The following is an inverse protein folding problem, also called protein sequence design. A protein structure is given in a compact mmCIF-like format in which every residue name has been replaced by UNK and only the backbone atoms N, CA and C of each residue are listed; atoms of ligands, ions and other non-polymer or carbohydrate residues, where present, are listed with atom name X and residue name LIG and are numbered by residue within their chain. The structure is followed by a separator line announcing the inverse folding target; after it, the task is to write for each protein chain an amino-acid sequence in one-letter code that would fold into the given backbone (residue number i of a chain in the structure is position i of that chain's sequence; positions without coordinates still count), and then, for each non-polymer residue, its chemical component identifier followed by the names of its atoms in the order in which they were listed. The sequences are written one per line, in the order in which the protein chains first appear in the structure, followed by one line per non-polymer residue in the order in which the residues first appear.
data_IF_800882813107
#
_entry.id   IF_800882813107
#
_cell.length_a   1.000
_cell.length_b   1.000
_cell.length_c   1.000
_cell.angle_alpha   90.00
_cell.angle_beta   90.00
_cell.angle_gamma   90.00
#
_symmetry.space_group_name_H-M   'P 1'
#
loop_
_entity.id
_entity.type
_entity.pdbx_description
1 polymer ?
#
# COMPACT_ATOMS: atom_id res chain seq x y z
N UNK A 1 7.46 8.23 13.18
CA UNK A 1 9.57 7.76 13.15
C UNK A 1 9.45 9.19 12.17
N UNK A 2 10.71 9.96 12.28
CA UNK A 2 11.26 11.47 10.99
C UNK A 2 11.48 10.05 9.72
N UNK A 3 11.50 10.73 9.07
CA UNK A 3 12.20 10.22 7.43
C UNK A 3 13.40 10.16 8.27
N UNK A 4 14.57 9.47 7.02
CA UNK A 4 15.86 9.11 7.08
C UNK A 4 16.63 9.87 5.96
N UNK A 5 16.84 11.02 5.69
CA UNK A 5 17.90 11.27 4.81
C UNK A 5 19.40 11.42 4.35
N UNK A 6 19.94 10.14 3.70
CA UNK A 6 21.31 10.32 3.65
C UNK A 6 21.71 11.46 2.40
N UNK A 7 23.31 12.53 2.68
CA UNK A 7 23.31 13.76 2.36
C UNK A 7 24.79 12.64 2.12
N UNK A 8 25.52 12.94 0.79
CA UNK A 8 26.68 12.77 0.12
C UNK A 8 27.34 13.43 -0.42
N UNK A 9 28.02 14.07 -0.04
CA UNK A 9 28.84 15.17 -0.52
C UNK A 9 30.48 15.41 -0.26
N UNK A 10 31.12 15.85 -0.91
CA UNK A 10 32.03 15.98 -0.77
C UNK A 10 33.14 17.32 0.11
N UNK A 11 32.09 18.12 -0.50
CA UNK A 11 32.48 19.48 0.40
C UNK A 11 31.76 19.38 1.78
N UNK A 12 32.60 19.79 2.41
CA UNK A 12 31.65 19.98 4.12
C UNK A 12 31.28 21.14 4.01
N UNK A 13 31.16 22.28 3.70
CA UNK A 13 30.95 22.95 3.42
C UNK A 13 28.77 23.39 3.21
N UNK A 14 29.27 22.64 1.71
CA UNK A 14 27.91 22.45 1.38
C UNK A 14 26.93 21.05 1.68
N UNK A 15 27.63 19.77 2.28
CA UNK A 15 27.51 18.78 3.59
C UNK A 15 26.70 19.35 4.38
N UNK A 16 26.94 20.18 5.17
CA UNK A 16 26.38 20.87 6.67
C UNK A 16 25.61 21.60 6.51
N UNK A 17 25.58 22.66 5.40
CA UNK A 17 24.15 23.52 4.80
C UNK A 17 23.15 22.61 4.70
N UNK A 18 23.23 21.21 3.87
CA UNK A 18 21.80 20.37 3.22
C UNK A 18 21.52 19.71 4.54
N UNK A 19 22.71 19.31 5.36
CA UNK A 19 21.92 18.34 6.74
C UNK A 19 21.38 19.14 7.74
N UNK A 20 21.95 20.57 7.80
CA UNK A 20 21.02 21.68 8.82
C UNK A 20 20.04 22.08 8.18
N UNK A 21 19.81 22.36 6.80
CA UNK A 21 18.33 22.94 6.37
C UNK A 21 17.03 21.24 6.17
N UNK A 22 17.84 20.40 6.48
CA UNK A 22 16.76 19.20 6.12
C UNK A 22 16.48 18.75 7.64
N UNK A 23 17.43 18.79 8.79
CA UNK A 23 17.57 19.17 10.35
C UNK A 23 15.95 19.79 10.37
N UNK A 24 16.43 20.98 10.37
CA UNK A 24 15.42 22.03 10.48
C UNK A 24 14.13 21.79 10.21
N UNK A 25 13.72 21.31 8.83
CA UNK A 25 12.38 20.82 8.20
C UNK A 25 12.12 19.58 9.07
N UNK A 26 12.80 18.96 9.95
CA UNK A 26 12.00 17.54 10.46
C UNK A 26 12.95 16.45 10.16
N UNK A 27 13.53 16.13 9.53
CA UNK A 27 14.70 14.70 8.68
C UNK A 27 15.40 14.60 9.61
N UNK A 28 15.88 12.94 9.50
CA UNK A 28 16.55 12.95 10.19
C UNK A 28 18.00 12.22 9.56
N UNK A 29 18.88 13.29 9.38
CA UNK A 29 19.77 13.42 8.25
C UNK A 29 20.81 12.70 8.73
N UNK A 30 21.67 12.22 7.64
CA UNK A 30 23.14 11.39 8.16
C UNK A 30 24.19 11.97 6.59
N UNK A 31 25.12 12.69 6.91
CA UNK A 31 25.87 12.83 5.86
C UNK A 31 27.46 11.93 6.06
N UNK A 32 27.68 12.30 4.59
CA UNK A 32 28.50 11.18 4.53
C UNK A 32 29.86 12.10 3.56
N UNK A 33 30.85 11.97 3.52
CA UNK A 33 32.31 12.74 2.99
C UNK A 33 32.62 12.26 1.71
N UNK A 34 32.01 10.81 1.10
CA UNK A 34 32.39 10.51 -0.04
C UNK A 34 31.36 9.43 -0.57
N UNK A 35 30.78 9.44 -1.59
CA UNK A 35 30.50 7.41 -2.57
C UNK A 35 30.08 6.52 -1.83
N UNK A 36 31.77 6.24 -0.72
CA UNK A 36 32.15 5.08 -0.49
C UNK A 36 31.45 4.80 0.79
N UNK A 37 31.66 5.83 1.55
CA UNK A 37 30.75 6.33 2.75
C UNK A 37 29.70 6.30 3.04
N UNK A 38 29.24 6.56 1.63
CA UNK A 38 27.43 6.82 1.20
C UNK A 38 27.18 5.31 0.87
N UNK A 39 27.16 4.68 0.12
CA UNK A 39 27.28 3.32 -0.01
C UNK A 39 26.91 2.57 1.51
N UNK A 40 28.02 2.28 1.90
CA UNK A 40 28.47 1.79 3.43
C UNK A 40 27.10 2.60 4.90
N UNK A 41 27.36 3.47 4.52
CA UNK A 41 25.77 4.44 5.85
C UNK A 41 24.60 3.85 5.03
N UNK A 42 24.21 3.82 3.72
CA UNK A 42 23.27 3.45 3.00
C UNK A 42 22.49 1.95 3.39
N UNK A 43 24.13 1.07 3.58
CA UNK A 43 23.08 -0.18 3.91
C UNK A 43 23.41 -0.20 5.81
N UNK A 44 24.02 0.23 5.85
CA UNK A 44 24.12 0.39 8.16
C UNK A 44 22.95 1.00 8.24
N UNK A 45 22.33 1.50 8.12
CA UNK A 45 21.39 2.48 8.22
C UNK A 45 20.69 2.90 6.66
N UNK A 46 19.81 2.62 6.72
CA UNK A 46 19.02 2.62 5.54
C UNK A 46 17.77 3.94 5.65
N UNK A 47 18.01 4.76 4.92
CA UNK A 47 17.57 5.93 4.69
C UNK A 47 16.29 5.67 3.26
N UNK A 48 15.23 6.73 3.58
CA UNK A 48 14.38 7.14 2.50
C UNK A 48 14.64 7.60 1.29
N UNK A 49 15.67 8.36 1.67
CA UNK A 49 16.02 9.51 0.69
C UNK A 49 17.66 9.65 0.39
N UNK A 50 18.20 9.91 -0.54
CA UNK A 50 19.28 10.22 -0.15
C UNK A 50 19.48 11.10 -1.50
N UNK A 51 20.41 12.51 -0.89
CA UNK A 51 21.16 13.75 -1.77
C UNK A 51 22.36 13.47 -1.74
N UNK A 52 22.40 13.51 -3.19
CA UNK A 52 23.71 12.86 -4.02
C UNK A 52 24.44 13.68 -4.80
N UNK A 53 25.60 14.23 -4.19
CA UNK A 53 26.86 15.21 -5.19
C UNK A 53 27.03 14.33 -6.63
N UNK A 54 27.37 14.84 -7.70
CA UNK A 54 27.41 14.14 -8.81
C UNK A 54 28.91 14.06 -9.29
N UNK A 55 29.88 15.09 -8.49
CA UNK A 55 31.44 15.08 -9.07
C UNK A 55 32.11 14.86 -7.42
N UNK A 56 32.43 13.63 -6.95
CA UNK A 56 33.36 13.24 -5.90
C UNK A 56 34.71 12.64 -6.18
N UNK A 57 35.28 13.05 -5.48
CA UNK A 57 36.65 12.27 -5.61
C UNK A 57 36.61 10.31 -5.06
N UNK A 58 36.88 9.57 -6.14
CA UNK A 58 36.80 8.16 -6.01
C UNK A 58 36.02 7.41 -6.66
N UNK A 59 34.51 7.65 -5.88
CA UNK A 59 33.46 7.19 -6.41
C UNK A 59 32.31 8.35 -7.21
N UNK A 60 32.01 8.47 -8.23
CA UNK A 60 30.98 9.47 -8.86
C UNK A 60 29.39 9.55 -8.37
N UNK A 61 28.57 10.33 -8.14
CA UNK A 61 27.43 10.14 -8.42
C UNK A 61 26.97 9.46 -8.62
N UNK A 62 26.95 9.43 -10.03
CA UNK A 62 26.41 8.54 -10.98
C UNK A 62 27.06 7.12 -10.66
N UNK A 63 28.24 7.09 -10.29
CA UNK A 63 28.71 5.48 -9.35
C UNK A 63 27.58 5.39 -8.18
N UNK A 64 27.97 5.84 -7.48
CA UNK A 64 26.56 5.80 -6.52
C UNK A 64 25.75 5.19 -6.77
N UNK A 65 25.05 6.19 -7.73
CA UNK A 65 23.51 5.66 -7.94
C UNK A 65 23.06 4.26 -8.40
N UNK A 66 24.58 4.22 -9.15
CA UNK A 66 24.09 2.51 -9.97
C UNK A 66 24.21 1.66 -8.91
N UNK A 67 25.09 2.04 -8.20
CA UNK A 67 24.96 1.17 -7.14
C UNK A 67 24.39 0.61 -6.18
N UNK A 68 23.57 1.82 -5.37
CA UNK A 68 22.46 1.83 -5.20
C UNK A 68 20.85 0.92 -5.81
N UNK A 69 20.92 1.56 -7.60
CA UNK A 69 19.88 0.78 -8.09
C UNK A 69 20.40 -0.63 -8.36
N UNK A 70 21.15 -1.30 -8.04
CA UNK A 70 21.57 -3.06 -8.14
C UNK A 70 21.49 -3.64 -6.91
N UNK A 71 21.19 -2.82 -5.89
CA UNK A 71 20.67 -3.52 -4.43
C UNK A 71 19.55 -3.47 -4.38
N UNK A 72 19.25 -4.92 -3.88
CA UNK A 72 17.63 -4.94 -3.55
C UNK A 72 16.93 -4.16 -2.74
N UNK A 73 17.63 -3.34 -1.62
CA UNK A 73 17.52 -2.74 -0.45
C UNK A 73 17.30 -1.64 -0.74
N UNK A 74 18.21 -1.01 -1.36
CA UNK A 74 18.44 0.72 -1.76
C UNK A 74 17.68 0.93 -3.49
N UNK A 75 17.35 -0.49 -4.20
CA UNK A 75 17.42 0.36 -5.53
C UNK A 75 15.48 1.40 -6.07
N UNK A 76 15.01 0.80 -5.19
CA UNK A 76 13.61 2.04 -4.53
C UNK A 76 13.80 3.53 -4.14
N UNK A 77 14.92 3.82 -3.71
CA UNK A 77 15.24 4.79 -3.02
C UNK A 77 15.12 6.11 -3.88
N UNK A 78 14.70 6.94 -3.62
CA UNK A 78 14.42 8.47 -4.38
C UNK A 78 15.64 9.18 -3.90
N UNK A 79 16.18 9.79 -5.10
CA UNK A 79 17.72 10.45 -5.23
C UNK A 79 17.59 11.21 -5.88
N UNK A 80 17.79 12.56 -5.51
CA UNK A 80 17.80 14.24 -5.97
C UNK A 80 19.78 14.27 -5.69
N UNK A 81 19.56 14.74 -6.93
CA UNK A 81 21.35 14.81 -7.64
C UNK A 81 21.62 16.35 -7.39
N UNK A 82 22.89 16.70 -6.65
CA UNK A 82 23.38 18.29 -6.20
C UNK A 82 24.11 18.30 -7.72
N UNK A 83 24.85 19.35 -8.44
CA UNK A 83 25.57 19.55 -9.75
C UNK A 83 26.19 20.70 -9.48
N UNK A 84 27.10 20.99 -9.81
CA UNK A 84 27.90 22.82 -10.52
C UNK A 84 27.86 22.57 -11.63
N UNK A 85 27.09 21.25 -12.38
CA UNK A 85 26.83 21.85 -13.98
C UNK A 85 25.81 21.75 -14.36
N UNK A 86 25.73 22.91 -15.01
CA UNK A 86 23.82 23.27 -15.66
C UNK A 86 23.94 22.64 -16.97
N UNK A 87 24.40 22.21 -17.33
CA UNK A 87 24.53 21.33 -18.75
C UNK A 87 22.87 20.61 -19.18
N UNK A 88 22.11 21.10 -20.28
CA UNK A 88 20.92 20.03 -20.51
C UNK A 88 21.26 18.74 -20.62
N UNK A 89 22.04 18.52 -21.45
CA UNK A 89 22.43 17.15 -21.80
C UNK A 89 22.56 16.11 -20.88
N UNK A 90 23.01 16.63 -19.92
CA UNK A 90 23.58 15.58 -18.58
C UNK A 90 22.89 15.57 -17.67
N UNK A 91 21.55 16.44 -17.54
CA UNK A 91 20.61 16.37 -16.78
C UNK A 91 19.16 15.54 -17.71
N UNK A 92 19.57 15.65 -18.70
CA UNK A 92 18.37 14.26 -18.57
C UNK A 92 18.94 13.23 -19.48
N UNK A 93 19.96 13.02 -19.07
CA UNK A 93 20.70 11.30 -19.36
C UNK A 93 20.39 11.30 -17.89
N UNK A 94 20.58 11.65 -17.14
CA UNK A 94 20.55 11.56 -15.53
C UNK A 94 18.93 11.18 -14.72
N UNK A 95 17.87 12.12 -15.60
CA UNK A 95 16.89 11.71 -15.51
C UNK A 95 16.29 10.48 -16.00
N UNK A 96 16.51 9.93 -17.36
CA UNK A 96 16.59 8.54 -18.07
C UNK A 96 17.08 7.70 -17.22
N UNK A 97 18.12 7.63 -16.31
CA UNK A 97 19.23 6.84 -15.64
C UNK A 97 18.53 6.86 -14.58
N UNK A 98 16.95 7.05 -14.25
CA UNK A 98 16.59 6.69 -12.68
C UNK A 98 16.59 7.76 -11.84
N UNK A 99 17.20 8.77 -11.94
CA UNK A 99 16.99 9.75 -10.79
C UNK A 99 15.89 10.28 -10.69
N UNK A 100 14.99 10.94 -9.45
CA UNK A 100 13.91 11.49 -8.83
C UNK A 100 13.86 12.78 -9.44
N UNK A 101 14.82 13.87 -9.37
CA UNK A 101 15.42 14.83 -9.65
C UNK A 101 16.82 15.17 -9.48
N UNK A 102 17.32 16.46 -9.90
CA UNK A 102 18.04 17.29 -9.99
C UNK A 102 18.41 18.79 -9.56
N UNK A 103 19.31 19.26 -8.84
CA UNK A 103 19.77 20.79 -8.12
C UNK A 103 20.90 20.93 -8.85
N UNK A 104 21.23 22.34 -9.48
CA UNK A 104 22.16 23.23 -9.78
C UNK A 104 22.64 23.85 -8.48
N UNK A 105 23.78 23.69 -8.24
CA UNK A 105 24.79 24.73 -7.30
C UNK A 105 25.05 25.82 -8.08
N UNK A 106 25.00 26.94 -7.23
CA UNK A 106 24.49 26.94 -6.07
C UNK A 106 22.93 26.79 -6.29
N UNK A 107 22.50 26.41 -4.97
CA UNK A 107 20.77 26.23 -4.79
C UNK A 107 20.10 27.06 -3.52
N UNK A 108 18.87 27.44 -4.00
CA UNK A 108 17.75 27.70 -2.50
C UNK A 108 17.70 26.32 -1.42
N UNK A 109 18.00 26.68 -0.14
CA UNK A 109 17.90 25.78 0.82
C UNK A 109 16.28 25.31 0.73
N UNK A 110 15.13 26.45 0.85
CA UNK A 110 14.27 26.31 1.17
C UNK A 110 13.64 25.30 0.11
N UNK A 111 14.23 26.02 -1.77
CA UNK A 111 13.62 24.97 -2.59
C UNK A 111 14.34 23.16 -2.24
N UNK A 112 15.21 23.38 -2.12
CA UNK A 112 16.02 22.14 -1.74
C UNK A 112 15.10 21.27 -0.68
N UNK A 113 14.37 21.71 0.54
CA UNK A 113 13.30 21.03 1.11
C UNK A 113 12.11 20.97 0.53
N UNK A 114 12.06 21.86 -0.18
CA UNK A 114 10.50 21.36 -0.96
C UNK A 114 10.38 20.51 -1.55
N UNK A 115 11.68 19.88 -2.44
CA UNK A 115 11.96 18.92 -3.54
C UNK A 115 12.04 17.83 -3.03
N UNK A 116 13.26 17.70 -1.43
CA UNK A 116 13.25 16.89 -0.72
C UNK A 116 11.53 15.89 -0.29
N UNK A 117 11.10 16.93 0.13
CA UNK A 117 9.26 16.63 0.60
C UNK A 117 8.67 15.74 -0.30
N UNK A 118 8.83 16.79 -1.49
CA UNK A 118 7.93 16.16 -2.46
C UNK A 118 8.20 14.74 -3.16
N UNK A 119 9.03 14.92 -3.19
CA UNK A 119 10.22 13.24 -3.61
C UNK A 119 9.98 11.68 -2.43
N UNK A 120 9.97 12.85 -1.45
CA UNK A 120 9.51 11.69 0.28
C UNK A 120 8.05 11.48 -0.11
N UNK A 121 7.22 12.00 -0.07
CA UNK A 121 5.80 11.60 -0.29
C UNK A 121 5.38 11.13 -0.86
N UNK A 122 6.19 11.15 -2.69
CA UNK A 122 6.01 10.43 -3.65
C UNK A 122 6.18 9.11 -3.35
N UNK A 123 7.45 8.76 -2.70
CA UNK A 123 7.89 7.41 -2.63
C UNK A 123 7.22 6.98 -2.15
N UNK A 124 7.00 7.69 -0.42
CA UNK A 124 5.81 6.75 0.44
C UNK A 124 4.47 6.63 0.23
N UNK A 125 3.76 7.55 -1.15
CA UNK A 125 3.07 6.61 -1.72
C UNK A 125 2.51 5.81 -2.86
N UNK A 126 3.85 5.99 -3.52
CA UNK A 126 4.49 4.51 -4.27
C UNK A 126 4.17 3.60 -3.74
N UNK A 127 4.76 3.32 -2.25
CA UNK A 127 5.38 2.31 -1.37
C UNK A 127 3.90 1.84 -1.08
N UNK A 128 3.05 3.15 -0.69
CA UNK A 128 2.15 2.59 -0.28
C UNK A 128 0.71 2.07 -1.16
N UNK A 129 0.98 2.06 -2.37
CA UNK A 129 -0.15 1.03 -3.07
C UNK A 129 0.45 0.08 -3.51
N UNK A 130 -0.64 -1.06 -3.49
CA UNK A 130 -0.55 -2.27 -3.91
C UNK A 130 -0.12 -2.53 -5.02
N UNK A 131 0.75 -3.27 -5.63
CA UNK A 131 1.35 -3.20 -6.77
C UNK A 131 0.82 -3.80 -7.68
N UNK A 132 -0.38 -5.06 -7.59
CA UNK A 132 -1.09 -5.50 -8.61
C UNK A 132 -2.28 -4.74 -8.77
N UNK A 133 -3.13 -4.10 -7.92
CA UNK A 133 -4.66 -3.17 -7.92
C UNK A 133 -4.09 -2.12 -8.16
N UNK A 134 -2.92 -1.25 -7.61
CA UNK A 134 -2.80 0.69 -8.15
C UNK A 134 -3.49 0.66 -6.63
N UNK A 135 -3.86 0.09 -5.98
CA UNK A 135 -4.84 0.40 -4.36
C UNK A 135 -4.18 0.76 -3.32
N UNK A 136 -4.39 1.85 -2.25
CA UNK A 136 -3.70 2.44 -1.04
C UNK A 136 -3.60 0.78 -0.39
N UNK A 137 -2.67 0.74 -0.01
CA UNK A 137 -1.81 -0.74 0.70
C UNK A 137 -2.02 -0.76 2.17
N UNK A 138 -1.85 -1.50 3.16
CA UNK A 138 -1.78 -1.68 4.06
C UNK A 138 -1.20 -0.31 4.88
N UNK A 139 -0.59 0.14 4.72
CA UNK A 139 -0.05 1.52 5.92
C UNK A 139 -1.33 2.57 5.82
N UNK A 140 -1.65 3.16 4.15
CA UNK A 140 -2.79 3.83 4.24
C UNK A 140 -4.22 3.18 4.82
N UNK A 141 -4.59 2.01 4.74
CA UNK A 141 -5.67 1.69 5.50
C UNK A 141 -6.00 1.80 6.51
N UNK A 142 -4.45 1.32 7.60
CA UNK A 142 -4.26 1.66 8.76
C UNK A 142 -4.39 3.28 9.29
N UNK A 143 -3.79 4.18 8.44
CA UNK A 143 -3.84 5.41 8.67
C UNK A 143 -5.46 6.08 8.52
N UNK A 144 -6.42 5.83 7.52
CA UNK A 144 -7.44 5.57 7.18
C UNK A 144 -8.22 5.23 8.57
N UNK A 145 -8.19 3.93 8.77
CA UNK A 145 -9.12 3.21 10.02
C UNK A 145 -8.70 4.57 11.34
N UNK A 146 -7.42 5.15 11.60
CA UNK A 146 -7.48 5.35 12.68
C UNK A 146 -7.63 6.66 12.65
N UNK A 147 -8.07 7.67 11.40
CA UNK A 147 -8.89 8.90 11.23
C UNK A 147 -10.37 9.19 11.24
N UNK A 148 -10.76 8.11 11.14
CA UNK A 148 -12.24 7.66 11.32
C UNK A 148 -12.30 7.03 12.75
N UNK A 149 -11.43 6.66 13.36
CA UNK A 149 -11.91 6.28 14.95
C UNK A 149 -11.59 7.65 15.47
N UNK A 150 -10.64 8.73 15.31
CA UNK A 150 -10.56 9.70 15.77
C UNK A 150 -11.62 11.03 15.64
N UNK A 151 -11.68 11.21 14.29
CA UNK A 151 -13.23 11.55 13.97
C UNK A 151 -14.48 11.09 14.13
N UNK A 152 -14.85 10.14 14.64
CA UNK A 152 -16.13 9.58 15.05
C UNK A 152 -17.13 9.70 13.93
N UNK A 153 -16.47 9.64 12.53
CA UNK A 153 -17.44 9.69 11.64
C UNK A 153 -19.07 8.55 11.48
N UNK A 154 -18.97 7.96 11.94
CA UNK A 154 -20.17 6.85 11.91
C UNK A 154 -19.73 6.03 10.53
N UNK A 155 -18.86 5.85 10.32
CA UNK A 155 -18.46 5.31 9.06
C UNK A 155 -18.18 3.43 9.73
N UNK A 156 -18.16 2.68 8.49
CA UNK A 156 -17.72 1.32 8.34
C UNK A 156 -16.39 0.92 7.66
N UNK A 157 -16.16 -0.29 8.65
CA UNK A 157 -14.77 -1.04 7.82
C UNK A 157 -15.95 -2.28 7.29
N UNK A 158 -15.66 -2.46 5.74
CA UNK A 158 -15.97 -3.08 4.69
C UNK A 158 -15.15 -3.91 4.69
N UNK A 159 -15.01 -5.36 4.75
CA UNK A 159 -13.57 -6.10 4.49
C UNK A 159 -14.35 -7.13 3.95
N UNK A 160 -13.31 -7.51 2.42
CA UNK A 160 -13.82 -8.40 1.33
C UNK A 160 -12.60 -9.26 0.93
N UNK A 161 -13.01 -10.82 0.87
CA UNK A 161 -12.17 -11.57 0.08
C UNK A 161 -12.88 -12.94 -0.77
N UNK A 162 -12.04 -13.28 -1.16
CA UNK A 162 -12.43 -14.12 -2.38
C UNK A 162 -12.67 -15.76 -1.94
N UNK A 163 -13.23 -16.21 -2.02
CA UNK A 163 -13.79 -17.51 -1.52
C UNK A 163 -12.75 -18.44 -2.76
N UNK A 164 -12.47 -19.59 -2.56
CA UNK A 164 -11.91 -20.51 -3.00
C UNK A 164 -10.79 -20.34 -4.34
N UNK A 165 -10.52 -18.57 -3.78
CA UNK A 165 -8.90 -18.05 -4.65
C UNK A 165 -7.74 -18.95 -4.81
N UNK A 166 -7.37 -19.74 -4.13
CA UNK A 166 -6.80 -20.59 -3.73
C UNK A 166 -6.73 -21.96 -5.12
N UNK A 167 -8.30 -22.40 -4.73
CA UNK A 167 -8.65 -23.80 -5.80
C UNK A 167 -8.24 -22.98 -7.52
N UNK A 168 -9.06 -21.72 -7.23
CA UNK A 168 -9.09 -21.14 -9.07
C UNK A 168 -7.55 -20.94 -9.45
N UNK A 169 -6.80 -20.68 -8.52
CA UNK A 169 -5.20 -20.36 -8.85
C UNK A 169 -4.28 -21.53 -9.26
N UNK A 170 -4.87 -22.72 -8.36
CA UNK A 170 -4.05 -24.18 -8.08
C UNK A 170 -4.78 -24.34 -10.15
N UNK A 171 -5.84 -24.45 -10.47
CA UNK A 171 -6.79 -25.05 -11.83
C UNK A 171 -5.90 -23.80 -12.94
N UNK A 172 -6.10 -22.74 -12.72
CA UNK A 172 -6.23 -21.15 -13.76
C UNK A 172 -4.89 -20.93 -14.19
N UNK A 173 -4.16 -21.31 -12.77
CA UNK A 173 -2.62 -20.19 -12.62
C UNK A 173 -3.12 -18.99 -12.12
N UNK A 174 -1.78 -18.13 -11.69
CA UNK A 174 -1.48 -16.76 -11.16
C UNK A 174 -2.01 -15.85 -11.87
N UNK A 175 -1.54 -15.96 -13.33
CA UNK A 175 -1.73 -14.68 -13.69
C UNK A 175 -3.35 -14.54 -14.25
N UNK A 176 -4.00 -15.69 -14.31
CA UNK A 176 -5.52 -15.48 -14.07
C UNK A 176 -6.40 -14.99 -12.85
N UNK A 177 -5.42 -15.79 -11.68
CA UNK A 177 -5.56 -14.76 -10.18
C UNK A 177 -5.67 -13.90 -10.15
N UNK A 178 -4.55 -13.07 -10.99
CA UNK A 178 -4.14 -11.23 -10.97
C UNK A 178 -5.26 -10.69 -11.53
N UNK A 179 -6.17 -11.35 -12.63
CA UNK A 179 -7.22 -10.89 -13.01
C UNK A 179 -8.12 -10.39 -12.58
N UNK A 180 -8.32 -12.00 -11.60
CA UNK A 180 -9.32 -11.71 -10.48
C UNK A 180 -9.74 -10.80 -9.32
N UNK A 181 -8.21 -10.64 -9.42
CA UNK A 181 -8.40 -10.06 -7.47
C UNK A 181 -7.98 -8.47 -8.46
N UNK A 182 -7.64 -7.99 -9.75
CA UNK A 182 -7.75 -6.91 -10.36
C UNK A 182 -9.07 -6.32 -10.61
N UNK A 183 -10.28 -7.48 -11.42
CA UNK A 183 -11.84 -7.44 -11.37
C UNK A 183 -12.43 -6.45 -10.03
N UNK A 184 -12.02 -7.53 -9.02
CA UNK A 184 -12.58 -7.39 -7.72
C UNK A 184 -12.84 -5.92 -7.24
N UNK A 185 -11.16 -5.37 -7.09
CA UNK A 185 -10.93 -4.34 -7.08
C UNK A 185 -11.35 -3.32 -7.71
N UNK A 186 -11.19 -3.48 -9.25
CA UNK A 186 -12.42 -2.66 -9.83
C UNK A 186 -13.93 -2.55 -9.51
N UNK A 187 -13.97 -3.39 -9.15
CA UNK A 187 -16.03 -3.52 -8.45
C UNK A 187 -15.81 -2.81 -7.43
N UNK A 188 -15.25 -2.73 -6.66
CA UNK A 188 -15.17 -1.92 -5.03
C UNK A 188 -14.55 -0.01 -5.18
N UNK A 189 -13.97 -0.31 -6.29
CA UNK A 189 -13.74 1.14 -6.51
C UNK A 189 -15.01 1.45 -7.26
N UNK A 190 -16.01 1.52 -8.09
CA UNK A 190 -17.15 1.76 -8.52
C UNK A 190 -18.11 1.83 -7.63
N UNK A 191 -17.80 0.98 -6.77
CA UNK A 191 -18.98 0.84 -5.24
C UNK A 191 -18.45 1.88 -4.61
N UNK A 192 -17.54 2.12 -4.31
CA UNK A 192 -16.87 3.46 -3.55
C UNK A 192 -17.23 4.84 -4.03
N UNK A 193 -17.09 4.92 -5.43
CA UNK A 193 -17.52 6.25 -6.29
C UNK A 193 -18.57 6.44 -6.07
N UNK A 194 -19.80 5.26 -6.03
CA UNK A 194 -21.40 5.70 -6.16
C UNK A 194 -21.36 6.07 -4.80
N UNK A 195 -20.86 6.11 -3.77
CA UNK A 195 -20.61 6.38 -2.05
C UNK A 195 -20.56 8.16 -2.12
N UNK A 196 -19.17 8.38 -2.85
CA UNK A 196 -18.86 9.95 -3.00
C UNK A 196 -17.45 9.77 -2.57
N UNK A 197 -16.69 11.47 -2.29
CA UNK A 197 -15.39 11.45 -1.51
C UNK A 197 -15.77 10.86 -0.26
N UNK A 198 -15.99 10.50 0.54
CA UNK A 198 -16.48 10.18 1.71
C UNK A 198 -15.57 8.54 1.62
N UNK A 199 -15.47 7.84 0.80
CA UNK A 199 -15.29 6.51 0.88
C UNK A 199 -13.86 6.17 0.31
N UNK A 200 -12.99 5.39 0.88
CA UNK A 200 -11.77 5.06 0.65
C UNK A 200 -12.33 3.60 0.67
N UNK A 201 -11.08 3.23 -0.79
CA UNK A 201 -10.50 1.65 -1.23
C UNK A 201 -9.33 1.30 -0.43
N UNK A 202 -8.89 0.37 -0.17
CA UNK A 202 -7.82 -0.41 0.11
C UNK A 202 -7.44 -1.88 -0.41
N UNK A 203 -6.44 -2.07 -0.93
CA UNK A 203 -5.94 -3.83 -0.77
C UNK A 203 -5.18 -4.20 0.03
N UNK A 204 -5.38 -4.73 0.64
CA UNK A 204 -4.21 -5.37 2.28
C UNK A 204 -3.14 -6.65 1.32
N UNK A 205 -3.60 -7.26 0.72
CA UNK A 205 -2.97 -8.39 -0.15
C UNK A 205 -3.37 -9.47 -0.22
N UNK A 206 -2.82 -10.27 -1.53
CA UNK A 206 -3.58 -11.65 -1.95
C UNK A 206 -4.95 -11.27 -2.48
N UNK A 207 -6.07 -11.70 -1.67
CA UNK A 207 -7.02 -11.30 -2.26
C UNK A 207 -8.55 -10.95 -1.19
N UNK A 208 -7.39 -10.07 -0.21
CA UNK A 208 -8.04 -9.40 0.94
C UNK A 208 -8.10 -8.35 0.50
N UNK A 209 -9.17 -7.36 0.81
CA UNK A 209 -9.42 -5.93 0.65
C UNK A 209 -10.28 -4.84 1.63
N UNK A 210 -10.19 -4.22 1.41
CA UNK A 210 -10.91 -2.99 2.85
C UNK A 210 -11.38 -1.88 2.15
N UNK A 211 -12.80 -1.40 2.49
CA UNK A 211 -13.55 -0.78 2.39
C UNK A 211 -14.00 0.35 3.45
N UNK A 212 -13.62 1.70 3.41
CA UNK A 212 -14.59 2.47 4.51
C UNK A 212 -15.70 3.22 3.97
N UNK A 213 -16.88 3.59 4.28
CA UNK A 213 -17.83 3.91 4.08
C UNK A 213 -18.88 4.53 4.72
N UNK A 214 -19.69 5.19 4.80
CA UNK A 214 -21.01 5.94 5.54
C UNK A 214 -21.98 4.50 5.88
N UNK A 215 -21.66 4.59 7.36
CA UNK A 215 -22.57 3.30 8.00
C UNK A 215 -24.15 3.52 7.23
N UNK A 216 -24.75 4.50 7.02
CA UNK A 216 -26.27 4.15 6.05
C UNK A 216 -25.86 3.83 5.19
N UNK A 217 -24.86 3.59 4.19
CA UNK A 217 -24.28 3.14 2.99
C UNK A 217 -23.92 1.99 2.77
N UNK A 218 -23.59 1.19 3.94
CA UNK A 218 -22.97 -0.19 3.89
C UNK A 218 -23.41 -1.44 3.33
N UNK A 219 -24.75 -1.59 3.67
CA UNK A 219 -25.16 -2.78 3.03
C UNK A 219 -25.66 -2.66 1.47
N UNK A 220 -26.05 -1.16 1.03
CA UNK A 220 -26.23 -0.99 0.02
C UNK A 220 -24.94 -1.15 -0.90
N UNK A 221 -23.43 -0.71 -0.57
CA UNK A 221 -22.33 -0.98 -1.40
C UNK A 221 -22.28 -2.55 -1.06
N UNK A 222 -22.49 -3.22 -0.31
CA UNK A 222 -21.87 -4.62 -0.17
C UNK A 222 -23.41 -5.77 -1.40
N UNK A 223 -24.27 -4.92 -0.70
CA UNK A 223 -25.47 -5.98 -2.10
C UNK A 223 -24.36 -5.53 -3.73
N UNK A 224 -23.97 -4.08 -3.76
CA UNK A 224 -23.85 -3.76 -5.29
C UNK A 224 -22.45 -4.85 -5.72
N UNK A 225 -21.90 -4.85 -4.64
CA UNK A 225 -20.12 -5.63 -4.79
C UNK A 225 -20.90 -7.38 -4.91
N UNK A 226 -21.09 -7.82 -4.26
CA UNK A 226 -21.81 -9.63 -4.36
C UNK A 226 -22.30 -9.54 -5.69
N UNK A 227 -23.60 -8.33 -6.60
CA UNK A 227 -24.38 -8.85 -7.44
C UNK A 227 -23.39 -8.34 -8.66
N UNK A 228 -22.73 -7.37 -8.80
CA UNK A 228 -21.44 -7.07 -9.86
C UNK A 228 -20.71 -8.34 -9.97
N UNK A 229 -20.03 -8.56 -9.03
CA UNK A 229 -19.12 -9.71 -8.85
C UNK A 229 -19.72 -11.07 -9.38
N UNK A 230 -20.98 -11.54 -9.17
CA UNK A 230 -21.96 -12.78 -9.10
C UNK A 230 -21.97 -12.81 -10.83
N UNK A 231 -22.12 -11.49 -11.36
CA UNK A 231 -22.81 -10.98 -12.77
C UNK A 231 -21.14 -11.40 -13.28
N UNK A 232 -20.39 -11.29 -13.23
CA UNK A 232 -19.22 -10.90 -13.70
C UNK A 232 -18.19 -11.91 -13.84
N UNK A 233 -17.65 -12.63 -12.60
CA UNK A 233 -16.65 -13.48 -12.06
C UNK A 233 -16.61 -14.43 -13.41
N UNK A 234 -18.04 -14.84 -13.79
CA UNK A 234 -17.50 -16.25 -14.83
C UNK A 234 -16.98 -15.95 -16.08
N UNK A 235 -17.04 -14.17 -16.61
CA UNK A 235 -16.15 -14.13 -17.71
C UNK A 235 -14.55 -14.54 -17.26
N UNK A 236 -14.44 -14.69 -16.22
CA UNK A 236 -12.71 -15.11 -15.82
C UNK A 236 -12.39 -16.57 -16.17
N UNK A 237 -13.39 -17.33 -16.69
CA UNK A 237 -13.12 -19.01 -16.62
C UNK A 237 -13.50 -19.05 -18.33
N UNK A 238 -12.98 -20.84 -18.34
CA UNK A 238 -13.35 -20.84 -19.74
C UNK A 238 -14.69 -21.54 -20.26
N UNK A 239 -14.90 -21.12 -21.45
CA UNK A 239 -16.27 -21.54 -21.59
C UNK A 239 -16.94 -22.75 -21.48
N UNK A 240 -16.32 -23.75 -21.32
CA UNK A 240 -16.39 -25.10 -20.91
C UNK A 240 -17.10 -25.26 -19.53
N UNK A 241 -16.19 -24.98 -18.62
CA UNK A 241 -15.85 -24.51 -17.08
C UNK A 241 -17.26 -23.59 -16.93
N UNK A 242 -17.47 -22.49 -17.21
CA UNK A 242 -18.88 -21.11 -17.44
C UNK A 242 -19.93 -22.60 -17.85
N UNK A 243 -19.84 -23.00 -19.11
CA UNK A 243 -21.39 -23.52 -19.17
C UNK A 243 -21.12 -24.91 -18.47
N UNK A 244 -20.74 -25.17 -17.58
CA UNK A 244 -21.09 -26.32 -16.64
C UNK A 244 -21.54 -25.71 -15.28
N UNK A 245 -20.81 -24.44 -14.70
CA UNK A 245 -21.26 -23.50 -13.49
C UNK A 245 -20.04 -24.03 -12.44
N UNK A 246 -19.40 -24.96 -12.67
CA UNK A 246 -18.14 -25.35 -12.20
C UNK A 246 -16.79 -25.59 -12.77
N UNK A 247 -15.70 -25.67 -11.66
CA UNK A 247 -14.49 -26.63 -12.24
C UNK A 247 -14.53 -27.93 -12.04
N UNK A 248 -14.07 -28.81 -12.77
CA UNK A 248 -13.51 -30.24 -12.58
C UNK A 248 -12.06 -30.75 -12.28
N UNK A 249 -12.05 -30.66 -11.52
CA UNK A 249 -10.41 -31.06 -10.91
C UNK A 249 -10.62 -33.03 -10.45
N UNK A 250 -9.36 -33.27 -11.05
CA UNK A 250 -8.93 -34.41 -10.62
C UNK A 250 -7.60 -34.59 -9.89
N UNK A 251 -8.04 -35.20 -8.21
CA UNK A 251 -6.82 -35.68 -7.24
C UNK A 251 -6.11 -36.20 -7.88
N UNK A 252 -4.72 -36.71 -7.43
CA UNK A 252 -3.86 -37.45 -7.40
C UNK A 252 -4.47 -39.14 -7.44
N UNK A 253 -4.86 -39.57 -6.77
CA UNK A 253 -5.88 -40.82 -6.66
C UNK A 253 -6.80 -40.89 -7.84
N UNK A 254 -6.95 -40.13 -8.98
CA UNK A 254 -8.01 -40.26 -10.21
C UNK A 254 -9.45 -39.82 -9.82
N UNK A 255 -9.39 -39.00 -8.37
CA UNK A 255 -11.07 -38.92 -8.26
C UNK A 255 -11.38 -37.64 -9.03
N UNK A 256 -12.97 -37.10 -9.20
CA UNK A 256 -13.29 -35.60 -10.25
C UNK A 256 -13.75 -34.90 -8.56
N UNK A 257 -13.52 -33.71 -8.49
CA UNK A 257 -13.77 -32.85 -7.54
C UNK A 257 -14.81 -31.89 -8.64
N UNK A 258 -15.92 -31.51 -8.15
CA UNK A 258 -16.65 -30.26 -8.83
C UNK A 258 -16.42 -29.25 -7.82
N UNK A 259 -15.35 -28.33 -7.93
CA UNK A 259 -15.22 -26.75 -6.95
C UNK A 259 -15.92 -25.66 -7.87
N UNK A 260 -16.74 -25.46 -6.79
CA UNK A 260 -17.58 -24.01 -7.31
C UNK A 260 -16.61 -22.83 -7.50
N UNK A 261 -17.51 -21.98 -8.84
CA UNK A 261 -16.73 -20.50 -8.84
C UNK A 261 -16.68 -19.56 -7.18
N UNK A 262 -15.62 -18.98 -7.92
CA UNK A 262 -15.19 -18.18 -7.15
C UNK A 262 -16.19 -17.17 -6.49
N UNK A 263 -16.31 -16.99 -5.05
CA UNK A 263 -17.45 -16.01 -4.43
C UNK A 263 -16.58 -15.11 -3.68
N UNK A 264 -17.30 -13.84 -3.19
CA UNK A 264 -17.30 -12.77 -2.62
C UNK A 264 -17.49 -12.93 -0.85
N UNK A 265 -16.67 -12.99 -0.07
CA UNK A 265 -17.47 -12.63 1.27
C UNK A 265 -16.76 -11.47 1.85
N UNK A 266 -17.78 -10.74 2.37
CA UNK A 266 -17.81 -9.16 3.22
C UNK A 266 -18.21 -9.06 4.83
N UNK A 267 -17.33 -8.42 5.24
CA UNK A 267 -17.43 -8.59 6.98
C UNK A 267 -17.56 -7.52 6.98
N UNK A 268 -18.90 -6.69 7.79
CA UNK A 268 -19.32 -5.28 8.00
C UNK A 268 -19.20 -4.87 9.49
N UNK A 269 -18.42 -3.83 9.74
CA UNK A 269 -18.24 -3.42 10.79
C UNK A 269 -18.14 -2.28 11.40
N UNK A 270 -18.67 -1.20 12.27
CA UNK A 270 -18.76 0.27 12.89
C UNK A 270 -17.31 0.92 13.10
N UNK A 271 -16.92 1.27 12.84
CA UNK A 271 -15.66 2.00 13.20
C UNK A 271 -16.09 3.44 14.31
N UNK A 272 -16.47 2.35 15.65
CA UNK A 272 -16.87 2.98 16.65
C UNK A 272 -15.58 3.47 18.18
N UNK A 273 -15.08 4.38 18.13
CA UNK A 273 -14.28 4.82 19.02
C UNK A 273 -14.45 4.26 20.45
N UNK A 274 -15.35 3.99 20.78
CA UNK A 274 -16.30 3.09 22.31
C UNK A 274 -16.23 2.28 22.49
N UNK A 275 -15.75 1.50 21.03
CA UNK A 275 -15.35 -0.16 20.89
C UNK A 275 -13.85 -0.92 20.79
N UNK A 276 -13.37 0.10 20.09
CA UNK A 276 -12.26 0.05 19.62
C UNK A 276 -11.00 0.56 19.56
N UNK A 277 -10.22 0.33 20.48
CA UNK A 277 -8.98 1.80 20.85
C UNK A 277 -8.07 1.84 19.92
N UNK A 278 -7.69 1.00 18.53
CA UNK A 278 -7.01 1.12 17.10
C UNK A 278 -7.51 0.02 16.06
N UNK A 279 -6.79 0.86 15.05
CA UNK A 279 -6.95 0.19 13.76
C UNK A 279 -7.30 -1.14 13.83
N UNK A 280 -6.07 -1.64 14.50
CA UNK A 280 -5.60 -2.69 14.46
C UNK A 280 -6.71 -4.07 15.07
N UNK A 281 -7.26 -3.40 16.21
CA UNK A 281 -8.93 -3.73 16.58
C UNK A 281 -10.05 -4.24 15.49
N UNK A 282 -10.39 -2.75 14.48
CA UNK A 282 -11.33 -2.38 13.53
C UNK A 282 -10.98 -3.92 12.95
N UNK A 283 -9.69 -3.81 12.44
CA UNK A 283 -9.31 -4.90 11.07
C UNK A 283 -9.71 -6.34 11.79
N UNK A 284 -9.00 -6.33 12.40
CA UNK A 284 -9.29 -7.93 13.08
C UNK A 284 -10.72 -8.47 13.33
N UNK A 285 -11.65 -7.58 13.71
CA UNK A 285 -13.09 -7.65 13.86
C UNK A 285 -13.65 -7.80 12.58
N UNK A 286 -13.54 -6.80 11.58
CA UNK A 286 -14.32 -7.18 10.42
C UNK A 286 -13.60 -8.28 9.80
N UNK A 287 -12.08 -8.84 9.65
CA UNK A 287 -12.24 -10.32 9.48
C UNK A 287 -12.60 -11.64 10.28
N UNK A 288 -13.07 -11.10 11.27
CA UNK A 288 -13.47 -11.98 12.29
C UNK A 288 -15.02 -12.15 11.48
N UNK A 289 -15.49 -11.16 11.43
CA UNK A 289 -17.10 -10.87 10.60
C UNK A 289 -17.03 -11.19 9.28
N UNK A 290 -16.11 -11.06 8.73
CA UNK A 290 -15.66 -11.95 7.11
C UNK A 290 -15.91 -13.16 6.99
N UNK A 291 -15.69 -14.28 7.93
CA UNK A 291 -15.63 -15.57 8.40
C UNK A 291 -17.06 -16.45 8.33
N UNK A 292 -17.72 -14.93 9.00
CA UNK A 292 -19.61 -15.48 9.21
C UNK A 292 -19.86 -15.48 7.93
N UNK A 293 -19.94 -14.39 7.11
CA UNK A 293 -19.80 -14.29 5.67
C UNK A 293 -19.62 -15.89 4.81
N UNK A 294 -19.04 -16.22 4.83
CA UNK A 294 -17.97 -17.05 4.40
C UNK A 294 -18.52 -18.82 4.71
N UNK A 295 -19.32 -18.91 5.46
CA UNK A 295 -20.13 -19.66 5.87
C UNK A 295 -21.34 -19.94 5.08
N UNK A 296 -21.67 -19.27 4.22
CA UNK A 296 -23.04 -19.11 3.55
C UNK A 296 -22.68 -19.35 2.19
N UNK A 297 -23.60 -20.37 1.24
CA UNK A 297 -23.12 -20.82 0.17
C UNK A 297 -23.50 -19.28 -1.03
N UNK A 298 -22.62 -19.53 -1.82
CA UNK A 298 -22.36 -18.26 -2.70
C UNK A 298 -21.40 -16.79 -2.12
N UNK A 299 -21.67 -15.85 -2.96
CA UNK A 299 -21.56 -14.85 -2.68
C UNK A 299 -22.65 -13.40 -1.52
N UNK A 300 -21.54 -13.64 -0.16
CA UNK A 300 -22.36 -12.88 0.87
C UNK A 300 -21.52 -11.90 1.49
N UNK A 301 -22.50 -11.55 2.68
CA UNK A 301 -22.41 -10.22 3.64
C UNK A 301 -22.59 -10.80 5.20
N UNK A 302 -21.67 -10.35 6.04
CA UNK A 302 -21.92 -10.21 7.63
C UNK A 302 -22.26 -8.77 7.67
N UNK A 303 -22.85 -8.60 8.91
CA UNK A 303 -23.24 -7.26 9.90
C UNK A 303 -22.50 -7.77 10.82
N UNK A 304 -21.60 -7.09 11.83
CA UNK A 304 -21.40 -7.09 13.28
C UNK A 304 -22.48 -5.74 13.45
N UNK A 305 -23.38 -6.95 14.45
CA UNK A 305 -24.62 -6.14 15.78
C UNK A 305 -23.74 -6.53 17.19
N UNK A 306 -22.77 -6.66 17.53
CA UNK A 306 -22.60 -6.23 18.95
C UNK A 306 -22.46 -5.17 19.33
N UNK A 307 -22.89 -4.83 20.30
CA UNK A 307 -22.97 -3.50 20.55
C UNK A 307 -21.84 -3.59 21.86
N UNK A 308 -20.95 -2.10 21.99
CA UNK A 308 -20.12 -2.12 22.85
C UNK A 308 -20.35 -2.85 24.23
N UNK A 309 -19.57 -4.00 25.09
CA UNK A 309 -19.92 -4.42 26.49
C UNK A 309 -19.78 -3.11 27.26
N UNK A 310 -21.04 -3.16 27.81
CA UNK A 310 -20.86 -2.19 29.18
C UNK A 310 -19.72 -3.10 29.93
N UNK A 311 -18.91 -1.92 30.42
CA UNK A 311 -18.27 -2.55 31.26
C UNK A 311 -18.18 -3.70 32.25
N UNK A 312 -17.13 -4.22 32.03
CA UNK A 312 -17.02 -5.41 33.48
C UNK A 312 -17.62 -4.43 34.16
N UNK A 313 -18.25 -5.28 35.15
CA UNK A 313 -18.50 -4.86 36.80
C UNK A 313 -16.96 -5.22 37.43
N UNK A 314 -16.83 -3.76 37.87
CA UNK A 314 -15.67 -3.86 39.25
C UNK A 314 -15.72 -4.95 39.99
N UNK A 315 -15.16 -5.53 40.26
CA UNK A 315 -15.25 -6.79 41.42
C UNK A 315 -14.36 -5.75 42.96
N UNK A 316 -15.79 -5.62 43.75
CA UNK A 316 -15.19 -5.30 45.12
C UNK A 316 -14.31 -6.16 45.94
N UNK A 317 -13.23 -5.55 45.99
CA UNK A 317 -11.87 -5.80 47.08
C UNK A 317 -12.71 -5.94 48.13
N UNK A 318 -12.82 -7.25 48.96
CA UNK A 318 -12.84 -7.63 50.48
C UNK A 318 -11.28 -7.47 50.83
#
# INVERSE_FOLDING_TARGET
MSERVLVVDDDDGVRQVVVEALSDAGYECIGARDGIEGLRLARAHPPDMVVLDVVMPQLSGDDVHRALRRDLATRYLPVIFLSAQSGAPDKTRRLLDGADDYMAKPFDTDELVARVTTALRRSTSLRALNPLSGLPGNVAIMSELERRLRDGSGSVCVYCDLDHFKQFNDHYGFARGDQLIVLLGRLLVAAAESVGPEAFVGHVGGDDFVLVVPADRAEDVARRIVRAFDELVPTVYDAEDRGRGFIVRTDRHGIEHNLPFVTVSIGIVPIAPERFSDAVAVSRAAAEVKEIAKRRDGSSWAVDRRQASEGSPSMPVA
#
